data_IF_698078947143
#
_entry.id   IF_698078947143
#
_cell.length_a   1.000
_cell.length_b   1.000
_cell.length_c   1.000
_cell.angle_alpha   90.00
_cell.angle_beta   90.00
_cell.angle_gamma   90.00
#
_symmetry.space_group_name_H-M   'P 1'
#
loop_
_entity.id
_entity.type
_entity.pdbx_description
1 polymer ?
#
# COMPACT_ATOMS: atom_id res chain seq x y z
N UNK A 1 -20.60 51.76 22.21
CA UNK A 1 -19.52 51.24 20.81
C UNK A 1 -17.90 50.79 22.04
N UNK A 2 -18.24 49.07 22.10
CA UNK A 2 -16.38 48.98 22.82
C UNK A 2 -15.51 49.21 21.58
N UNK A 3 -14.73 50.36 22.23
CA UNK A 3 -13.43 49.99 21.33
C UNK A 3 -12.55 48.44 21.99
N UNK A 4 -12.49 47.66 21.11
CA UNK A 4 -11.20 47.03 21.63
C UNK A 4 -9.50 47.07 20.92
N UNK A 5 -9.43 47.58 22.22
CA UNK A 5 -7.89 47.69 22.01
C UNK A 5 -7.17 46.29 22.51
N UNK A 6 -7.47 45.41 22.06
CA UNK A 6 -6.50 44.03 22.11
C UNK A 6 -5.13 44.62 21.55
N UNK A 7 -4.32 44.55 22.95
CA UNK A 7 -3.06 44.72 22.94
C UNK A 7 -2.28 43.55 21.63
N UNK A 8 -1.28 44.33 21.14
CA UNK A 8 -0.31 43.43 20.57
C UNK A 8 0.07 42.04 20.43
N UNK A 9 0.82 42.09 21.95
CA UNK A 9 0.79 40.64 22.08
C UNK A 9 -0.35 39.90 22.09
N UNK A 10 -1.83 39.94 23.24
CA UNK A 10 -2.85 39.53 22.70
C UNK A 10 -3.34 39.05 21.04
N UNK A 11 -3.05 39.98 20.38
CA UNK A 11 -3.30 39.30 19.01
C UNK A 11 -2.82 38.76 18.09
N UNK A 12 -0.95 38.57 18.28
CA UNK A 12 -0.06 37.84 18.06
C UNK A 12 -0.63 36.26 19.12
N UNK A 13 -0.59 36.54 19.83
CA UNK A 13 -1.57 34.73 20.63
C UNK A 13 -2.92 34.58 20.05
N UNK A 14 -3.85 35.31 19.96
CA UNK A 14 -5.03 34.68 19.53
C UNK A 14 -4.60 34.14 17.59
N UNK A 15 -3.72 34.85 16.64
CA UNK A 15 -3.49 34.87 15.57
C UNK A 15 -3.04 32.84 15.86
N UNK A 16 -1.79 32.72 16.26
CA UNK A 16 -0.83 31.43 16.75
C UNK A 16 -2.18 30.59 17.42
N UNK A 17 -3.27 30.80 17.83
CA UNK A 17 -4.23 29.75 18.28
C UNK A 17 -5.21 29.17 16.89
N UNK A 18 -5.19 29.64 16.15
CA UNK A 18 -6.02 29.52 15.00
C UNK A 18 -4.89 29.57 13.51
N UNK A 19 -3.57 30.18 13.76
CA UNK A 19 -2.88 29.77 12.36
C UNK A 19 -2.25 28.46 12.83
N UNK A 20 -2.10 27.86 11.37
CA UNK A 20 -0.89 26.69 11.31
C UNK A 20 -0.16 26.90 11.80
N UNK A 21 0.94 26.28 11.89
CA UNK A 21 2.66 26.69 12.54
C UNK A 21 4.01 25.60 11.52
N UNK A 22 4.80 26.29 11.54
CA UNK A 22 5.35 25.08 10.62
C UNK A 22 7.21 25.62 11.07
N UNK A 23 7.94 24.41 11.56
CA UNK A 23 9.15 24.61 11.86
C UNK A 23 10.26 24.61 10.64
N UNK A 24 11.53 25.16 10.15
CA UNK A 24 12.52 24.76 9.38
C UNK A 24 13.81 24.53 9.54
N UNK A 25 14.45 23.48 9.30
CA UNK A 25 15.62 23.18 9.60
C UNK A 25 16.56 23.71 8.05
N UNK A 26 17.30 24.48 7.74
CA UNK A 26 17.79 24.07 6.23
C UNK A 26 17.78 25.69 5.45
N UNK A 27 18.04 25.77 4.48
CA UNK A 27 17.35 26.97 3.87
C UNK A 27 16.64 26.42 2.45
N UNK A 28 15.33 26.98 2.49
CA UNK A 28 14.56 26.67 1.44
C UNK A 28 13.33 27.79 1.45
N UNK A 29 13.66 29.11 1.56
CA UNK A 29 13.18 30.23 1.02
C UNK A 29 12.05 30.38 0.05
N UNK A 30 11.97 29.68 -0.68
CA UNK A 30 10.74 29.92 -1.62
C UNK A 30 9.42 28.69 -1.10
N UNK A 31 10.15 27.80 -0.46
CA UNK A 31 9.08 27.03 0.74
C UNK A 31 8.34 27.70 1.86
N UNK A 32 9.22 28.64 2.43
CA UNK A 32 8.80 29.73 3.81
C UNK A 32 8.23 30.72 3.29
N UNK A 33 8.26 31.28 1.96
CA UNK A 33 7.21 32.04 1.59
C UNK A 33 6.20 31.47 0.84
N UNK A 34 6.40 30.38 0.49
CA UNK A 34 5.27 29.79 -0.07
C UNK A 34 4.09 29.61 1.31
N UNK A 35 4.29 28.98 2.35
CA UNK A 35 3.61 28.66 3.59
C UNK A 35 3.55 29.99 4.24
N UNK A 36 4.27 31.25 4.19
CA UNK A 36 3.91 32.04 4.97
C UNK A 36 2.51 32.70 4.43
N UNK A 37 2.53 33.03 2.76
CA UNK A 37 1.56 33.49 1.34
C UNK A 37 0.47 32.70 1.93
N UNK A 38 0.37 30.93 2.52
CA UNK A 38 -0.90 30.70 2.80
C UNK A 38 -1.18 30.98 4.39
N UNK A 39 -0.43 32.11 5.14
CA UNK A 39 -0.89 32.21 6.74
C UNK A 39 -0.55 31.23 7.63
N UNK A 40 1.08 30.56 7.28
CA UNK A 40 1.40 30.05 8.45
C UNK A 40 2.32 30.33 8.85
N UNK A 41 2.59 30.24 10.15
CA UNK A 41 3.52 31.17 11.33
C UNK A 41 4.80 29.86 11.28
N UNK A 42 6.12 30.61 11.23
CA UNK A 42 7.39 30.22 10.79
C UNK A 42 7.41 30.19 13.00
N UNK A 43 7.79 28.81 13.20
CA UNK A 43 8.32 28.62 15.27
C UNK A 43 9.96 28.48 14.54
N UNK A 44 10.57 29.11 15.62
CA UNK A 44 12.51 28.68 15.83
C UNK A 44 12.31 27.80 17.11
N UNK A 45 12.97 26.91 16.62
CA UNK A 45 13.51 26.50 18.05
C UNK A 45 14.69 27.21 18.67
N UNK A 46 13.62 28.17 19.46
CA UNK A 46 14.85 28.70 20.40
C UNK A 46 15.05 28.31 21.93
N UNK A 47 15.98 27.68 22.37
CA UNK A 47 16.59 27.56 23.48
C UNK A 47 15.84 27.03 24.57
N UNK A 48 16.33 26.11 25.09
CA UNK A 48 16.19 25.62 26.79
C UNK A 48 14.72 24.35 26.53
N UNK A 49 14.29 23.91 26.64
CA UNK A 49 13.54 22.74 26.99
C UNK A 49 12.74 21.49 26.08
N UNK A 50 12.56 22.24 25.43
CA UNK A 50 11.45 21.19 25.08
C UNK A 50 11.74 19.96 23.93
N UNK A 51 11.78 18.59 24.44
CA UNK A 51 11.42 17.80 23.45
C UNK A 51 11.05 17.78 22.47
N UNK A 52 11.23 17.24 20.78
CA UNK A 52 10.00 17.42 20.07
C UNK A 52 8.76 17.53 20.03
N UNK A 53 8.15 16.67 20.91
CA UNK A 53 6.74 16.47 20.85
C UNK A 53 6.44 17.58 22.11
N UNK A 54 6.68 18.39 22.70
CA UNK A 54 6.70 19.91 23.22
C UNK A 54 6.82 21.21 22.20
N UNK A 55 7.40 21.11 21.20
CA UNK A 55 7.69 21.80 20.44
C UNK A 55 6.00 21.90 19.57
N UNK A 56 5.59 22.59 19.74
CA UNK A 56 4.07 22.99 19.10
C UNK A 56 4.04 23.22 17.28
N UNK A 57 4.42 22.40 16.65
CA UNK A 57 4.58 22.71 14.86
C UNK A 57 3.31 21.49 14.32
N UNK A 58 2.82 21.96 13.46
CA UNK A 58 1.91 21.68 12.27
C UNK A 58 3.15 21.06 11.54
N UNK A 59 3.64 20.96 10.73
CA UNK A 59 4.32 20.95 9.62
C UNK A 59 6.38 21.41 10.37
N UNK A 60 7.00 19.90 9.99
CA UNK A 60 8.44 20.65 10.38
C UNK A 60 9.34 19.71 9.35
N UNK A 61 9.61 20.99 8.05
CA UNK A 61 10.70 20.74 7.35
C UNK A 61 12.24 20.73 7.34
N UNK A 62 12.96 19.69 7.45
CA UNK A 62 14.20 19.66 7.58
C UNK A 62 15.11 19.02 6.20
N UNK A 63 16.55 19.54 6.18
CA UNK A 63 17.21 18.96 5.24
C UNK A 63 17.76 17.20 5.57
N UNK A 64 18.09 17.26 6.57
CA UNK A 64 18.71 15.71 7.12
C UNK A 64 17.02 14.82 7.72
N UNK A 65 17.10 13.64 7.60
CA UNK A 65 16.13 12.81 7.74
C UNK A 65 16.51 12.29 10.16
N UNK A 66 17.55 12.88 10.31
CA UNK A 66 18.07 12.35 11.33
C UNK A 66 17.58 13.63 12.41
N UNK A 67 17.13 14.99 11.56
CA UNK A 67 16.96 16.16 11.85
C UNK A 67 15.32 15.92 12.88
N UNK A 68 14.51 14.55 12.25
CA UNK A 68 13.61 14.40 12.84
C UNK A 68 13.46 13.02 13.79
N UNK A 69 12.97 13.02 14.93
CA UNK A 69 12.92 11.95 15.89
C UNK A 69 11.79 11.55 15.68
N UNK A 70 11.03 10.79 15.00
CA UNK A 70 9.93 9.84 15.03
C UNK A 70 9.41 9.33 16.07
N UNK A 71 10.17 8.91 17.27
CA UNK A 71 9.39 8.64 17.98
C UNK A 71 8.74 9.29 19.22
N UNK A 72 9.13 10.55 18.79
CA UNK A 72 8.17 11.66 19.67
C UNK A 72 7.57 12.88 18.56
N UNK A 73 7.15 12.26 17.64
CA UNK A 73 5.96 12.97 17.07
C UNK A 73 4.49 12.71 17.38
N UNK A 74 4.04 13.71 17.86
CA UNK A 74 2.47 13.50 17.97
C UNK A 74 1.72 12.85 16.54
N UNK A 75 0.68 12.66 16.64
CA UNK A 75 -0.21 12.43 15.50
C UNK A 75 -0.72 13.54 14.16
N UNK A 76 -0.71 14.33 14.95
CA UNK A 76 -0.71 15.77 14.07
C UNK A 76 0.21 16.19 13.12
N UNK A 77 1.30 15.94 14.06
CA UNK A 77 2.65 16.63 13.25
C UNK A 77 2.87 16.09 11.89
N UNK A 78 3.46 16.80 11.08
CA UNK A 78 3.82 16.32 9.94
C UNK A 78 5.26 16.75 9.26
N UNK A 79 6.14 15.81 8.73
CA UNK A 79 7.28 15.94 8.34
C UNK A 79 7.67 15.67 6.95
N UNK A 80 9.04 15.92 6.29
CA UNK A 80 9.01 15.69 4.73
C UNK A 80 10.18 14.41 4.78
N UNK A 81 10.21 13.62 5.55
CA UNK A 81 11.40 12.27 5.67
C UNK A 81 10.21 11.64 6.33
N UNK A 82 10.32 10.24 5.95
CA UNK A 82 10.24 9.41 6.31
C UNK A 82 10.91 8.39 6.85
N UNK A 83 10.57 7.50 8.06
CA UNK A 83 11.36 7.18 8.60
C UNK A 83 12.06 6.13 7.93
N UNK A 84 13.38 5.55 8.35
CA UNK A 84 14.36 4.63 7.82
C UNK A 84 14.07 4.50 5.81
N UNK A 85 13.95 5.68 5.29
CA UNK A 85 14.09 5.89 3.94
C UNK A 85 15.35 5.25 3.12
N UNK A 86 16.35 6.22 4.06
CA UNK A 86 17.60 5.57 3.65
C UNK A 86 18.92 4.34 3.66
N UNK A 87 17.68 3.45 4.57
CA UNK A 87 18.31 2.24 4.56
C UNK A 87 17.67 1.37 3.54
N UNK A 88 16.45 1.62 3.28
CA UNK A 88 16.26 0.79 2.56
C UNK A 88 15.41 1.05 0.88
N UNK A 89 15.65 2.60 0.31
CA UNK A 89 15.18 2.36 -0.87
C UNK A 89 16.67 3.37 -1.59
N UNK A 90 17.11 4.21 -0.85
CA UNK A 90 18.11 5.23 -1.62
C UNK A 90 19.24 4.68 -1.91
N UNK A 91 19.76 3.90 -0.66
CA UNK A 91 21.24 3.37 -0.75
C UNK A 91 21.51 2.51 -2.50
N UNK A 92 22.14 2.95 -3.83
CA UNK A 92 22.26 2.24 -4.82
C UNK A 92 22.95 0.29 -4.32
N UNK A 93 23.35 0.52 -3.29
CA UNK A 93 23.72 -1.03 -2.55
C UNK A 93 22.49 -1.57 -2.11
N UNK A 94 21.09 -1.44 -2.13
CA UNK A 94 19.69 -1.84 -2.11
C UNK A 94 19.12 -2.62 -3.30
N UNK A 95 19.79 -1.97 -4.25
CA UNK A 95 19.34 -2.56 -5.85
C UNK A 95 20.19 -3.62 -6.04
N UNK A 96 21.67 -3.47 -5.96
CA UNK A 96 22.17 -4.69 -6.43
C UNK A 96 22.42 -5.51 -5.06
N UNK A 97 22.09 -5.89 -3.89
CA UNK A 97 21.87 -6.66 -2.64
C UNK A 97 20.55 -7.81 -3.23
N UNK A 98 19.08 -6.62 -2.99
CA UNK A 98 17.82 -7.26 -3.11
C UNK A 98 17.25 -7.20 -4.74
N UNK A 99 17.52 -6.67 -5.38
CA UNK A 99 16.97 -7.36 -6.83
C UNK A 99 17.46 -8.74 -7.53
N UNK A 100 18.72 -9.57 -7.09
CA UNK A 100 18.39 -10.84 -6.91
C UNK A 100 17.69 -11.25 -6.17
N UNK A 101 16.96 -11.50 -4.64
CA UNK A 101 16.30 -12.09 -4.19
C UNK A 101 15.30 -11.83 -4.63
N UNK A 102 14.40 -10.11 -5.00
CA UNK A 102 13.18 -10.06 -5.00
C UNK A 102 13.05 -11.07 -6.44
N UNK A 103 13.98 -11.19 -7.58
CA UNK A 103 13.61 -11.71 -8.45
C UNK A 103 13.90 -13.38 -8.91
N UNK A 104 14.45 -14.23 -7.80
CA UNK A 104 14.26 -15.42 -7.32
C UNK A 104 12.97 -15.52 -6.57
N UNK A 105 12.48 -14.76 -5.72
CA UNK A 105 11.11 -15.17 -5.18
C UNK A 105 10.02 -14.32 -6.61
N UNK A 106 9.98 -13.75 -7.44
CA UNK A 106 9.21 -13.37 -8.80
C UNK A 106 9.28 -14.97 -9.41
N UNK A 107 10.70 -15.46 -9.57
CA UNK A 107 10.35 -17.08 -10.35
C UNK A 107 9.89 -17.81 -9.96
N UNK A 108 10.30 -18.11 -8.74
CA UNK A 108 9.82 -18.79 -7.83
C UNK A 108 8.20 -18.92 -7.83
N UNK A 109 7.66 -17.94 -7.67
CA UNK A 109 6.02 -17.60 -7.86
C UNK A 109 5.45 -17.73 -8.76
N UNK A 110 6.31 -17.41 -10.19
CA UNK A 110 5.75 -17.78 -11.29
C UNK A 110 5.98 -19.28 -11.68
N UNK A 111 7.01 -20.04 -10.81
CA UNK A 111 6.82 -21.62 -11.28
C UNK A 111 5.76 -21.93 -10.32
N UNK A 112 5.37 -21.48 -9.35
CA UNK A 112 3.93 -22.13 -8.79
C UNK A 112 2.87 -22.16 -9.39
N UNK A 113 2.94 -20.74 -10.04
CA UNK A 113 1.66 -20.53 -10.62
C UNK A 113 1.71 -21.70 -11.95
N UNK A 114 2.85 -22.12 -12.68
CA UNK A 114 2.66 -22.92 -13.76
C UNK A 114 2.47 -23.75 -13.47
N UNK A 115 2.78 -24.65 -11.97
CA UNK A 115 2.61 -25.67 -12.12
C UNK A 115 1.33 -26.10 -10.92
N UNK A 116 0.52 -25.28 -10.96
CA UNK A 116 -0.91 -25.19 -10.60
C UNK A 116 -1.61 -25.26 -11.81
N UNK A 117 -1.31 -24.47 -13.17
CA UNK A 117 -1.92 -24.58 -14.00
C UNK A 117 -1.98 -25.82 -15.10
N UNK A 118 -0.21 -26.53 -14.55
CA UNK A 118 -0.42 -27.87 -14.95
C UNK A 118 -1.35 -28.63 -14.25
N UNK A 119 -1.72 -29.10 -13.25
CA UNK A 119 -1.96 -29.60 -12.27
C UNK A 119 -3.84 -29.45 -12.84
N UNK A 120 -4.28 -28.18 -12.94
CA UNK A 120 -5.40 -28.23 -13.47
C UNK A 120 -5.56 -28.78 -15.00
N UNK A 121 -4.83 -28.96 -15.52
CA UNK A 121 -4.84 -29.26 -17.06
C UNK A 121 -5.28 -30.54 -17.31
N UNK A 122 -3.92 -31.12 -16.42
CA UNK A 122 -4.01 -32.68 -16.01
C UNK A 122 -5.66 -33.31 -16.05
N UNK A 123 -6.12 -32.83 -14.51
CA UNK A 123 -7.07 -32.98 -13.81
C UNK A 123 -8.27 -32.45 -15.17
N UNK A 124 -8.38 -31.60 -16.03
CA UNK A 124 -9.31 -31.59 -16.97
C UNK A 124 -9.33 -32.68 -17.97
N UNK A 125 -7.97 -33.09 -18.52
CA UNK A 125 -8.11 -34.13 -19.54
C UNK A 125 -8.42 -35.40 -18.86
N UNK A 126 -8.15 -35.99 -17.66
CA UNK A 126 -8.64 -36.92 -17.02
C UNK A 126 -9.81 -37.14 -16.44
N UNK A 127 -10.37 -35.92 -16.53
CA UNK A 127 -12.24 -35.56 -16.60
C UNK A 127 -13.06 -35.77 -17.87
N UNK A 128 -11.98 -35.16 -19.27
CA UNK A 128 -12.73 -35.49 -19.95
C UNK A 128 -12.66 -37.28 -20.46
N UNK A 129 -12.15 -37.47 -20.64
CA UNK A 129 -11.27 -39.07 -20.73
C UNK A 129 -12.87 -39.60 -20.31
N UNK A 130 -13.24 -39.68 -18.76
CA UNK A 130 -13.98 -40.41 -18.06
C UNK A 130 -14.76 -39.94 -18.53
N UNK A 131 -15.21 -38.77 -18.70
CA UNK A 131 -16.94 -38.99 -19.66
C UNK A 131 -16.94 -39.18 -21.06
N UNK A 132 -15.92 -39.15 -21.76
CA UNK A 132 -16.02 -39.95 -22.94
C UNK A 132 -16.20 -41.53 -22.85
N UNK A 133 -15.65 -41.88 -21.43
CA UNK A 133 -15.68 -43.24 -21.81
C UNK A 133 -16.87 -43.86 -20.71
N UNK A 134 -17.24 -43.32 -20.01
CA UNK A 134 -18.86 -43.13 -19.50
C UNK A 134 -20.15 -42.96 -20.35
N UNK A 135 -19.96 -42.09 -21.70
CA UNK A 135 -20.68 -41.84 -22.43
C UNK A 135 -20.82 -43.05 -23.72
N UNK A 136 -19.38 -43.59 -23.90
CA UNK A 136 -19.45 -44.75 -24.94
C UNK A 136 -20.35 -45.91 -24.08
N UNK A 137 -20.19 -46.16 -22.97
CA UNK A 137 -20.69 -46.96 -22.13
C UNK A 137 -22.14 -47.14 -22.07
N UNK A 138 -22.73 -45.91 -21.67
CA UNK A 138 -24.12 -45.60 -21.45
C UNK A 138 -24.73 -45.69 -23.19
N UNK A 139 -23.90 -45.50 -24.39
CA UNK A 139 -24.53 -45.78 -25.94
C UNK A 139 -24.70 -47.06 -26.02
N UNK A 140 -23.52 -47.58 -25.42
CA UNK A 140 -23.64 -49.26 -25.79
C UNK A 140 -24.52 -50.24 -25.27
N UNK A 141 -24.70 -49.81 -23.43
CA UNK A 141 -26.38 -50.07 -23.06
C UNK A 141 -27.54 -49.61 -23.66
N UNK A 142 -27.90 -48.72 -24.00
CA UNK A 142 -28.93 -48.17 -24.67
C UNK A 142 -28.84 -48.91 -26.14
N UNK A 143 -28.09 -49.10 -26.82
CA UNK A 143 -28.09 -49.94 -27.91
C UNK A 143 -28.72 -51.59 -27.64
N UNK A 144 -27.92 -51.95 -26.90
CA UNK A 144 -28.59 -53.46 -26.42
C UNK A 144 -29.96 -53.69 -26.11
N UNK A 145 -30.30 -52.38 -25.23
CA UNK A 145 -31.58 -52.44 -24.51
C UNK A 145 -32.89 -52.78 -25.74
N UNK A 146 -32.37 -51.51 -26.85
CA UNK A 146 -33.06 -51.38 -27.84
C UNK A 146 -33.03 -52.34 -29.33
N UNK A 147 -31.98 -53.20 -29.20
CA UNK A 147 -31.98 -54.33 -29.79
C UNK A 147 -32.72 -55.48 -29.04
N UNK A 148 -33.06 -55.78 -27.71
CA UNK A 148 -33.64 -56.78 -27.25
C UNK A 148 -35.18 -56.02 -27.13
N UNK A 149 -35.36 -55.22 -27.20
CA UNK A 149 -36.99 -54.74 -27.18
C UNK A 149 -37.43 -55.20 -28.26
N UNK A 150 -36.49 -54.77 -29.32
CA UNK A 150 -36.97 -55.22 -30.76
C UNK A 150 -36.90 -56.90 -31.21
N UNK A 151 -36.24 -57.80 -30.76
CA UNK A 151 -36.50 -59.18 -30.75
C UNK A 151 -37.98 -59.28 -29.52
N UNK A 152 -37.69 -58.90 -28.74
CA UNK A 152 -39.32 -59.31 -28.16
C UNK A 152 -40.54 -59.32 -28.99
N UNK A 153 -40.44 -58.17 -29.71
CA UNK A 153 -41.51 -57.69 -30.51
C UNK A 153 -41.79 -58.98 -31.90
N UNK A 154 -40.45 -59.44 -32.05
CA UNK A 154 -40.81 -59.98 -33.38
C UNK A 154 -41.15 -61.40 -32.97
N UNK A 155 -40.74 -61.95 -31.60
CA UNK A 155 -41.59 -63.29 -31.31
C UNK A 155 -42.92 -63.35 -30.93
N UNK A 156 -43.94 -62.36 -31.12
CA UNK A 156 -45.47 -62.59 -31.04
C UNK A 156 -46.38 -62.68 -31.93
N UNK A 157 -45.79 -62.36 -33.04
CA UNK A 157 -46.65 -62.70 -34.63
C UNK A 157 -46.29 -64.10 -34.91
#
# INVERSE_FOLDING_TARGET
MPTSSTSPLAQRYNRMKTSKTFLMIGNYPDLKDALVRRGWVEVHASDDSASAAELRFDLKWTTKARDIDHKTLAPHQIVNHFQNSYKALTTKTFDIKMYPKIKARKEVADMREAMRMQITEEAREMMSTRIEHTTKRILSEKSLIILLSCFCSCCFC
#
